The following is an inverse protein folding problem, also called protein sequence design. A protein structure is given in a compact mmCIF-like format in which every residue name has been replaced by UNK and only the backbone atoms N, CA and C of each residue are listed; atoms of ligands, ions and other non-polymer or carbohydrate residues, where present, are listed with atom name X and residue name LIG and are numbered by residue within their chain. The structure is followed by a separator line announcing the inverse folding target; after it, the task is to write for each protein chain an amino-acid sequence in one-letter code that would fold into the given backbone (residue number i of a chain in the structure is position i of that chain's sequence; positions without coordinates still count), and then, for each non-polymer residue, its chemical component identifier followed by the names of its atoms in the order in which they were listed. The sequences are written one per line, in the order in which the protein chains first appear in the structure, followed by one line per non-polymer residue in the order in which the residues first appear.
data_IF_804464969099
#
_entry.id   IF_804464969099
#
_cell.length_a   1.000
_cell.length_b   1.000
_cell.length_c   1.000
_cell.angle_alpha   90.00
_cell.angle_beta   90.00
_cell.angle_gamma   90.00
#
_symmetry.space_group_name_H-M   'P 1'
#
loop_
_entity.id
_entity.type
_entity.pdbx_description
1 polymer ?
#
# COMPACT_ATOMS: atom_id res chain seq x y z
N UNK A 1 -11.94 -44.91 90.95
CA UNK A 1 -13.50 -43.83 91.41
C UNK A 1 -13.63 -43.24 89.68
N UNK A 2 -14.59 -43.52 89.14
CA UNK A 2 -15.36 -43.46 87.66
C UNK A 2 -16.17 -42.42 87.68
N UNK A 3 -15.42 -41.15 86.66
CA UNK A 3 -16.11 -40.12 86.10
C UNK A 3 -16.55 -40.23 84.95
N UNK A 4 -17.53 -40.66 84.13
CA UNK A 4 -17.94 -41.10 83.07
C UNK A 4 -18.83 -39.38 82.79
N UNK A 5 -17.91 -38.53 82.02
CA UNK A 5 -17.95 -37.25 80.57
C UNK A 5 -19.07 -38.17 80.20
N UNK A 6 -20.31 -37.48 79.87
CA UNK A 6 -21.71 -37.80 78.94
C UNK A 6 -21.70 -37.27 78.11
N UNK A 7 -21.86 -37.79 76.65
CA UNK A 7 -21.08 -36.93 75.14
C UNK A 7 -22.65 -36.99 74.72
N UNK A 8 -23.00 -36.20 75.40
CA UNK A 8 -24.16 -35.25 74.63
C UNK A 8 -23.90 -34.79 73.53
N UNK A 9 -23.11 -35.33 72.47
CA UNK A 9 -23.61 -34.61 70.81
C UNK A 9 -24.61 -33.51 70.61
N UNK A 10 -24.29 -32.20 70.57
CA UNK A 10 -24.95 -31.51 70.70
C UNK A 10 -25.62 -31.21 69.13
N UNK A 11 -26.92 -31.78 68.70
CA UNK A 11 -27.69 -31.92 67.83
C UNK A 11 -28.03 -30.39 67.25
N UNK A 12 -27.75 -29.45 68.30
CA UNK A 12 -28.28 -28.15 68.05
C UNK A 12 -27.16 -27.65 66.60
N UNK A 13 -26.09 -28.02 66.94
CA UNK A 13 -25.17 -27.58 66.07
C UNK A 13 -25.28 -27.86 64.69
N UNK A 14 -25.62 -29.11 64.72
CA UNK A 14 -25.88 -29.74 63.07
C UNK A 14 -27.06 -29.19 62.32
N UNK A 15 -27.77 -28.95 62.86
CA UNK A 15 -29.34 -27.81 62.29
C UNK A 15 -28.64 -26.40 61.49
N UNK A 16 -27.61 -25.87 62.05
CA UNK A 16 -27.16 -24.89 61.77
C UNK A 16 -26.04 -24.39 60.27
N UNK A 17 -25.23 -26.12 60.22
CA UNK A 17 -24.47 -26.38 59.09
C UNK A 17 -25.67 -26.00 57.67
N UNK A 18 -26.58 -26.99 57.89
CA UNK A 18 -27.67 -26.93 56.33
C UNK A 18 -27.95 -25.25 56.17
N UNK A 19 -28.56 -24.40 57.10
CA UNK A 19 -29.06 -23.40 57.38
C UNK A 19 -28.50 -21.99 56.09
N UNK A 20 -27.23 -22.01 56.83
CA UNK A 20 -26.46 -21.35 56.10
C UNK A 20 -25.93 -21.18 54.32
N UNK A 21 -26.33 -22.39 53.82
CA UNK A 21 -26.00 -21.95 51.86
C UNK A 21 -27.36 -21.95 51.63
N UNK A 22 -28.38 -22.20 52.04
CA UNK A 22 -30.12 -22.17 51.94
C UNK A 22 -30.25 -20.66 52.11
N UNK A 23 -29.50 -20.32 53.21
CA UNK A 23 -30.19 -18.54 53.08
C UNK A 23 -29.37 -17.75 52.45
N UNK A 24 -28.15 -18.24 52.40
CA UNK A 24 -27.16 -17.31 50.81
C UNK A 24 -28.00 -17.14 49.75
N UNK A 25 -28.55 -18.55 49.31
CA UNK A 25 -29.42 -18.92 47.81
C UNK A 25 -30.59 -17.78 47.92
N UNK A 26 -31.21 -18.18 49.11
CA UNK A 26 -32.20 -17.13 49.06
C UNK A 26 -31.84 -15.19 49.12
N UNK A 27 -31.21 -15.44 50.17
CA UNK A 27 -30.45 -13.86 49.82
C UNK A 27 -30.22 -13.17 48.39
N UNK A 28 -29.45 -14.13 47.70
CA UNK A 28 -28.80 -13.88 46.14
C UNK A 28 -30.37 -13.92 45.58
N UNK A 29 -31.56 -14.44 46.00
CA UNK A 29 -32.64 -14.46 44.92
C UNK A 29 -33.04 -13.41 45.12
N UNK A 30 -33.50 -12.89 46.56
CA UNK A 30 -34.28 -11.50 46.66
C UNK A 30 -33.75 -10.64 46.27
N UNK A 31 -32.31 -10.34 46.20
CA UNK A 31 -31.47 -9.15 45.54
C UNK A 31 -31.80 -8.96 43.97
N UNK A 32 -31.99 -10.46 43.06
CA UNK A 32 -31.99 -10.36 42.11
C UNK A 32 -33.89 -9.85 41.32
N UNK A 33 -34.53 -10.15 42.95
CA UNK A 33 -35.64 -9.97 42.05
C UNK A 33 -36.04 -8.31 42.51
N UNK A 34 -35.25 -7.70 43.46
CA UNK A 34 -34.88 -6.14 43.73
C UNK A 34 -34.82 -5.09 42.32
N UNK A 35 -34.07 -5.87 41.53
CA UNK A 35 -33.33 -5.09 40.32
C UNK A 35 -34.80 -5.31 39.52
N UNK A 36 -35.62 -4.66 39.18
CA UNK A 36 -36.21 -4.34 38.16
C UNK A 36 -36.13 -4.41 36.92
N UNK A 37 -36.89 -5.39 36.13
CA UNK A 37 -38.19 -5.73 36.20
C UNK A 37 -38.06 -7.29 35.21
N UNK A 38 -39.47 -8.25 35.51
CA UNK A 38 -38.97 -9.34 35.84
C UNK A 38 -39.15 -10.15 34.37
N UNK A 39 -38.17 -10.65 34.15
CA UNK A 39 -37.86 -11.08 32.29
C UNK A 39 -37.87 -12.87 32.67
N UNK A 40 -38.16 -13.52 31.67
CA UNK A 40 -38.53 -15.12 31.51
C UNK A 40 -37.03 -15.44 31.64
N UNK A 41 -36.06 -14.94 31.52
CA UNK A 41 -34.31 -15.57 31.50
C UNK A 41 -33.83 -15.31 33.28
N UNK A 42 -34.53 -14.01 33.63
CA UNK A 42 -34.29 -14.39 35.26
C UNK A 42 -34.91 -15.14 36.02
N UNK A 43 -36.23 -15.34 35.54
CA UNK A 43 -36.59 -16.58 36.35
C UNK A 43 -36.26 -17.62 36.75
N UNK A 44 -35.92 -17.97 34.97
CA UNK A 44 -34.46 -19.45 34.61
C UNK A 44 -33.66 -19.46 35.60
N UNK A 45 -32.91 -18.24 35.36
CA UNK A 45 -31.64 -17.81 36.38
C UNK A 45 -31.68 -18.13 37.97
N UNK A 46 -32.87 -17.78 38.24
CA UNK A 46 -33.51 -18.07 40.10
C UNK A 46 -33.87 -19.17 40.27
N UNK A 47 -34.21 -20.02 39.47
CA UNK A 47 -34.47 -21.46 39.67
C UNK A 47 -33.40 -22.04 39.04
N UNK A 48 -32.56 -21.99 38.19
CA UNK A 48 -31.07 -23.31 38.28
C UNK A 48 -30.14 -23.00 39.26
N UNK A 49 -30.14 -21.61 39.64
CA UNK A 49 -29.32 -21.66 41.37
C UNK A 49 -30.05 -22.34 42.70
N UNK A 50 -31.13 -22.43 42.25
CA UNK A 50 -31.94 -23.02 43.27
C UNK A 50 -32.11 -24.55 43.57
N UNK A 51 -31.75 -25.03 42.30
CA UNK A 51 -31.45 -26.65 41.82
C UNK A 51 -30.20 -26.95 42.41
N UNK A 52 -29.62 -26.23 41.91
CA UNK A 52 -28.07 -26.12 41.87
C UNK A 52 -27.64 -26.47 43.79
N UNK A 53 -28.31 -25.31 44.38
CA UNK A 53 -28.26 -25.45 46.10
C UNK A 53 -28.69 -26.55 46.98
N UNK A 54 -29.96 -27.08 45.97
CA UNK A 54 -30.29 -28.16 46.96
C UNK A 54 -29.66 -29.59 45.86
N UNK A 55 -29.13 -29.64 44.91
CA UNK A 55 -28.26 -30.58 44.54
C UNK A 55 -27.31 -30.68 45.43
N UNK A 56 -26.56 -29.58 45.73
CA UNK A 56 -25.13 -29.67 46.65
C UNK A 56 -25.49 -30.13 47.86
N UNK A 57 -26.85 -29.66 48.30
CA UNK A 57 -27.75 -29.51 50.07
C UNK A 57 -27.45 -31.75 50.12
N UNK A 58 -28.08 -31.91 48.89
CA UNK A 58 -28.32 -33.33 48.88
C UNK A 58 -27.04 -34.50 48.66
N UNK A 59 -25.87 -34.13 47.93
CA UNK A 59 -24.95 -34.60 48.18
C UNK A 59 -23.86 -34.25 48.95
N UNK A 60 -24.31 -33.16 49.56
CA UNK A 60 -23.71 -32.99 51.09
C UNK A 60 -23.94 -34.08 52.12
N UNK A 61 -25.51 -34.38 52.30
CA UNK A 61 -25.74 -34.74 52.90
C UNK A 61 -25.68 -36.84 52.98
N UNK A 62 -25.54 -37.23 51.52
CA UNK A 62 -25.34 -38.41 51.00
C UNK A 62 -23.79 -38.60 51.66
N UNK A 63 -22.74 -37.85 51.58
CA UNK A 63 -21.70 -37.96 51.96
C UNK A 63 -21.04 -38.04 53.11
N UNK A 64 -21.53 -37.04 53.60
CA UNK A 64 -21.70 -37.15 55.24
C UNK A 64 -22.42 -38.70 55.83
N UNK A 65 -23.01 -39.27 55.49
CA UNK A 65 -23.89 -40.10 55.47
C UNK A 65 -22.86 -41.48 55.43
N UNK A 66 -22.31 -41.45 54.38
CA UNK A 66 -20.87 -42.36 54.18
C UNK A 66 -20.15 -41.73 55.37
N UNK A 67 -19.60 -40.95 55.69
CA UNK A 67 -18.49 -41.07 56.93
C UNK A 67 -19.17 -41.53 57.82
N UNK A 68 -20.33 -41.09 58.72
CA UNK A 68 -21.03 -41.64 60.00
C UNK A 68 -20.98 -43.11 60.05
N UNK A 69 -21.35 -43.85 58.64
CA UNK A 69 -21.60 -45.45 59.23
C UNK A 69 -20.16 -46.54 58.90
N UNK A 70 -19.39 -45.37 58.82
CA UNK A 70 -17.87 -46.17 58.86
C UNK A 70 -17.18 -46.05 60.11
N UNK A 71 -18.13 -47.21 60.97
CA UNK A 71 -17.20 -47.71 62.83
C UNK A 71 -17.55 -49.12 62.42
N UNK A 72 -17.73 -50.05 62.19
CA UNK A 72 -17.66 -51.34 63.51
C UNK A 72 -17.22 -52.26 62.36
N UNK A 73 -15.70 -52.82 62.55
CA UNK A 73 -15.00 -53.71 62.55
C UNK A 73 -14.06 -53.91 62.84
N UNK A 74 -13.56 -54.57 64.59
CA UNK A 74 -12.40 -54.39 65.31
C UNK A 74 -11.89 -55.74 64.51
N UNK A 75 -10.55 -56.05 63.64
CA UNK A 75 -9.93 -57.09 63.57
C UNK A 75 -8.40 -56.30 64.27
N UNK A 76 -8.10 -57.52 64.78
CA UNK A 76 -6.69 -57.56 66.14
C UNK A 76 -4.97 -57.39 64.91
N UNK A 77 -4.53 -56.08 64.97
CA UNK A 77 -3.44 -56.14 65.10
C UNK A 77 -2.07 -56.87 63.51
N UNK A 78 -2.03 -56.03 63.14
CA UNK A 78 -0.43 -56.42 62.13
C UNK A 78 -0.24 -55.23 61.31
N UNK A 79 0.91 -54.53 61.98
CA UNK A 79 1.57 -53.41 61.67
C UNK A 79 2.56 -53.53 60.83
N UNK A 80 2.35 -53.07 59.46
CA UNK A 80 3.74 -52.98 58.77
C UNK A 80 3.43 -52.64 56.81
N UNK A 81 2.18 -53.32 56.56
CA UNK A 81 1.51 -53.01 55.31
C UNK A 81 1.03 -51.84 54.86
N UNK A 82 0.36 -51.16 55.61
CA UNK A 82 -1.05 -49.98 55.32
C UNK A 82 -0.06 -48.72 55.09
N UNK A 83 1.27 -48.39 55.41
CA UNK A 83 1.98 -47.25 55.31
C UNK A 83 2.49 -47.30 53.51
N UNK A 84 3.30 -48.73 53.86
CA UNK A 84 3.55 -49.11 51.95
C UNK A 84 2.83 -48.92 51.12
N UNK A 85 1.62 -48.93 51.08
CA UNK A 85 0.49 -49.40 50.15
C UNK A 85 0.01 -47.81 49.87
N UNK A 86 -0.02 -46.93 50.53
CA UNK A 86 -0.27 -45.37 50.47
C UNK A 86 0.99 -44.39 50.31
N UNK A 87 2.08 -44.72 50.49
CA UNK A 87 3.32 -44.04 49.88
C UNK A 87 3.35 -44.54 48.18
N UNK A 88 3.08 -45.68 48.06
CA UNK A 88 3.24 -45.95 46.90
C UNK A 88 2.42 -45.69 45.74
N UNK A 89 1.41 -44.80 46.05
CA UNK A 89 -0.10 -44.60 45.49
C UNK A 89 0.85 -42.98 45.29
N UNK A 90 0.61 -42.37 46.21
CA UNK A 90 1.37 -41.22 46.07
C UNK A 90 2.46 -40.65 45.29
N UNK A 91 3.65 -41.65 45.57
CA UNK A 91 4.60 -41.88 44.80
C UNK A 91 4.63 -42.09 42.87
N UNK A 92 3.19 -43.09 42.45
CA UNK A 92 3.04 -43.43 41.63
C UNK A 92 2.46 -42.39 40.73
N UNK A 93 1.85 -41.30 41.55
CA UNK A 93 1.13 -40.14 41.23
C UNK A 93 1.95 -39.37 40.94
N UNK A 94 3.07 -39.07 41.53
CA UNK A 94 4.38 -37.91 41.13
C UNK A 94 5.12 -38.41 39.79
N UNK A 95 5.49 -39.13 39.74
CA UNK A 95 6.14 -39.76 39.06
C UNK A 95 5.35 -39.40 37.63
N UNK A 96 3.76 -39.83 37.23
CA UNK A 96 3.09 -39.63 36.49
C UNK A 96 2.76 -38.59 35.84
N UNK A 97 2.70 -37.48 36.92
CA UNK A 97 2.48 -36.16 36.99
C UNK A 97 3.82 -35.35 36.00
N UNK A 98 4.96 -35.81 36.58
CA UNK A 98 6.25 -35.48 36.24
C UNK A 98 6.38 -35.66 34.68
N UNK A 99 6.47 -36.96 34.66
CA UNK A 99 6.74 -37.36 32.99
C UNK A 99 5.69 -36.58 32.10
N UNK A 100 4.60 -36.06 32.24
CA UNK A 100 3.00 -35.28 31.62
C UNK A 100 4.31 -34.10 31.62
N UNK A 101 4.58 -33.23 32.41
CA UNK A 101 4.74 -32.07 32.85
C UNK A 101 6.64 -31.81 31.91
N UNK A 102 7.29 -32.84 31.90
CA UNK A 102 8.25 -33.23 31.25
C UNK A 102 7.79 -33.28 29.89
N UNK A 103 7.17 -33.93 29.04
CA UNK A 103 6.60 -33.81 27.71
C UNK A 103 6.10 -32.92 27.57
N UNK A 104 5.16 -31.92 28.28
CA UNK A 104 4.45 -30.54 27.69
C UNK A 104 5.58 -29.31 27.28
N UNK A 105 6.81 -29.53 28.47
CA UNK A 105 7.57 -28.65 28.57
C UNK A 105 8.53 -28.64 27.10
N UNK A 106 8.95 -30.24 26.81
CA UNK A 106 9.27 -30.32 25.67
C UNK A 106 8.90 -30.11 24.40
N UNK A 107 7.34 -30.06 24.32
CA UNK A 107 6.79 -29.88 23.12
C UNK A 107 6.37 -28.27 23.24
N UNK A 108 6.22 -27.76 24.46
CA UNK A 108 6.56 -26.17 24.13
C UNK A 108 7.53 -25.98 23.80
N UNK A 109 9.21 -25.96 24.30
CA UNK A 109 9.60 -25.91 23.88
C UNK A 109 10.19 -25.89 22.43
N UNK A 110 9.99 -27.02 22.22
CA UNK A 110 10.27 -27.39 20.40
C UNK A 110 9.16 -26.08 19.76
N UNK A 111 7.92 -26.40 19.92
CA UNK A 111 7.05 -25.35 19.48
C UNK A 111 7.43 -23.79 19.58
N UNK A 112 7.96 -23.24 20.27
CA UNK A 112 8.42 -22.07 20.40
C UNK A 112 9.87 -21.73 19.75
N UNK A 113 10.78 -22.99 20.06
CA UNK A 113 11.88 -22.84 18.72
C UNK A 113 11.55 -23.16 17.03
N UNK A 114 10.74 -23.58 16.98
CA UNK A 114 10.25 -23.69 15.39
C UNK A 114 9.37 -22.35 15.06
N UNK A 115 9.03 -21.87 15.87
CA UNK A 115 8.18 -20.71 15.82
C UNK A 115 8.82 -19.49 15.03
N UNK A 116 9.79 -19.78 16.47
CA UNK A 116 11.07 -17.99 16.48
C UNK A 116 12.25 -18.73 15.59
N UNK A 117 12.45 -19.72 14.94
CA UNK A 117 13.44 -19.85 14.00
C UNK A 117 12.30 -19.64 12.69
N UNK A 118 11.22 -19.74 12.42
CA UNK A 118 10.38 -19.56 11.13
C UNK A 118 10.24 -17.97 11.10
N UNK A 119 9.88 -17.20 12.28
CA UNK A 119 9.81 -15.53 12.40
C UNK A 119 10.92 -15.57 12.02
N UNK A 120 12.29 -15.82 12.69
CA UNK A 120 13.72 -15.29 11.95
C UNK A 120 13.62 -15.20 10.29
N UNK A 121 13.15 -16.40 10.24
CA UNK A 121 13.65 -16.62 8.38
C UNK A 121 12.63 -15.67 7.81
N UNK A 122 11.68 -15.17 8.00
CA UNK A 122 10.34 -14.05 7.41
C UNK A 122 11.24 -12.95 7.47
N UNK A 123 11.57 -12.86 8.83
CA UNK A 123 12.29 -11.62 9.00
C UNK A 123 13.77 -11.43 8.15
N UNK A 124 14.32 -12.30 7.93
CA UNK A 124 15.57 -12.20 6.79
C UNK A 124 15.02 -11.90 5.43
N UNK A 125 13.99 -12.60 5.33
CA UNK A 125 13.17 -12.95 3.41
C UNK A 125 12.63 -10.91 3.30
N UNK A 126 11.87 -10.66 4.55
CA UNK A 126 11.24 -8.87 4.22
C UNK A 126 12.84 -8.67 4.48
N UNK A 127 14.00 -8.19 4.89
CA UNK A 127 14.86 -7.29 4.90
C UNK A 127 15.32 -7.36 3.34
N UNK A 128 15.32 -8.46 2.63
CA UNK A 128 16.05 -8.64 1.43
C UNK A 128 15.16 -8.40 0.19
N UNK A 129 14.16 -8.85 0.66
CA UNK A 129 12.63 -8.09 -0.72
C UNK A 129 12.79 -6.26 -0.44
N UNK A 130 13.05 -5.90 0.89
CA UNK A 130 12.97 -4.53 1.16
C UNK A 130 14.17 -3.70 0.49
N UNK A 131 15.72 -4.35 0.34
CA UNK A 131 16.65 -4.13 -0.20
C UNK A 131 16.79 -3.55 -1.05
N UNK A 132 16.06 -4.87 -2.05
CA UNK A 132 15.67 -5.29 -3.50
C UNK A 132 14.55 -4.20 -3.91
N UNK A 133 13.40 -3.75 -3.28
CA UNK A 133 12.50 -2.40 -3.52
C UNK A 133 13.44 -1.50 -3.37
N UNK A 134 13.57 -0.63 -2.57
CA UNK A 134 14.87 -0.02 -2.48
C UNK A 134 15.66 0.36 -3.95
N UNK A 135 16.42 -0.79 -3.72
CA UNK A 135 17.44 -1.14 -4.87
C UNK A 135 16.84 -0.59 -6.41
N UNK A 136 15.45 -1.24 -6.39
CA UNK A 136 14.64 -1.11 -8.11
C UNK A 136 14.42 0.51 -7.85
N UNK A 137 13.71 1.29 -7.10
CA UNK A 137 13.39 2.34 -7.01
C UNK A 137 14.48 3.61 -6.77
N UNK A 138 15.60 3.16 -6.23
CA UNK A 138 17.02 3.81 -6.74
C UNK A 138 16.89 4.13 -8.30
N UNK A 139 17.71 2.42 -9.03
CA UNK A 139 17.57 2.61 -10.13
C UNK A 139 16.81 2.74 -11.35
N UNK A 140 15.33 2.97 -11.17
CA UNK A 140 14.60 3.78 -11.91
C UNK A 140 14.74 5.57 -11.62
N UNK A 141 15.07 5.81 -10.12
CA UNK A 141 15.87 7.22 -10.27
C UNK A 141 17.30 7.81 -10.84
N UNK A 142 17.65 6.69 -11.12
CA UNK A 142 19.59 6.91 -11.56
C UNK A 142 19.05 7.10 -13.14
N UNK A 143 18.17 5.97 -13.75
CA UNK A 143 17.60 6.09 -15.18
C UNK A 143 16.90 7.56 -15.20
N UNK A 144 17.08 8.55 -14.30
CA UNK A 144 16.18 9.84 -14.74
C UNK A 144 16.78 10.88 -14.64
N UNK A 145 18.02 10.68 -13.91
CA UNK A 145 19.28 11.54 -13.56
C UNK A 145 20.49 11.07 -14.32
N UNK A 146 20.61 10.13 -15.32
CA UNK A 146 21.63 9.91 -15.57
C UNK A 146 22.15 10.66 -16.84
N UNK A 147 23.18 11.07 -16.12
CA UNK A 147 24.28 12.54 -17.22
C UNK A 147 24.99 12.06 -17.89
N UNK A 148 24.53 12.82 -19.32
CA UNK A 148 25.77 12.67 -20.72
C UNK A 148 25.69 11.18 -21.19
N UNK A 149 25.44 10.18 -21.11
CA UNK A 149 25.39 9.26 -21.82
C UNK A 149 24.36 7.99 -21.69
N UNK A 150 23.15 8.08 -21.64
CA UNK A 150 22.04 7.19 -21.67
C UNK A 150 20.63 7.58 -21.45
N UNK A 151 20.23 8.76 -22.20
CA UNK A 151 18.28 8.44 -22.64
C UNK A 151 17.71 8.73 -21.46
N UNK A 152 18.25 9.31 -20.25
CA UNK A 152 17.46 9.20 -19.12
C UNK A 152 16.05 10.45 -19.01
N UNK A 153 15.35 10.15 -18.54
CA UNK A 153 13.86 10.70 -18.56
C UNK A 153 14.44 12.17 -18.61
N UNK A 154 15.90 13.03 -17.92
CA UNK A 154 15.59 14.45 -18.27
C UNK A 154 16.31 14.80 -19.45
N UNK A 155 17.14 13.92 -19.80
CA UNK A 155 17.62 14.11 -21.24
C UNK A 155 16.40 14.15 -22.40
N UNK A 156 15.79 13.04 -22.57
CA UNK A 156 14.82 13.21 -23.35
C UNK A 156 13.87 14.20 -22.84
N UNK A 157 13.59 15.45 -22.25
CA UNK A 157 13.06 16.52 -21.57
C UNK A 157 13.53 17.49 -22.29
N UNK A 158 15.01 17.40 -22.27
CA UNK A 158 15.49 18.92 -22.88
C UNK A 158 15.67 18.72 -23.93
N UNK A 159 15.80 17.29 -25.09
CA UNK A 159 15.56 17.27 -26.10
C UNK A 159 13.89 17.32 -26.45
N UNK A 160 13.27 16.76 -25.93
CA UNK A 160 11.59 17.39 -26.40
C UNK A 160 11.46 18.92 -26.20
N UNK A 161 12.25 19.90 -24.96
CA UNK A 161 11.73 21.21 -25.42
C UNK A 161 12.29 21.80 -26.14
N UNK A 162 13.35 21.17 -26.89
CA UNK A 162 14.34 21.68 -28.11
C UNK A 162 13.52 21.29 -29.21
N UNK A 163 13.29 20.52 -29.37
CA UNK A 163 12.58 19.97 -30.44
C UNK A 163 11.14 20.85 -30.44
N UNK A 164 10.36 20.82 -29.49
CA UNK A 164 9.23 22.05 -29.48
C UNK A 164 9.10 22.84 -29.58
N UNK A 165 10.42 23.73 -29.36
CA UNK A 165 10.95 25.21 -29.41
C UNK A 165 10.85 25.12 -30.78
N UNK A 166 11.75 24.04 -31.25
CA UNK A 166 11.76 24.49 -33.27
C UNK A 166 11.11 24.41 -34.15
N UNK A 167 9.54 23.57 -33.73
CA UNK A 167 8.27 23.67 -33.74
C UNK A 167 7.74 25.17 -34.23
N UNK A 168 7.85 25.52 -32.85
CA UNK A 168 7.27 27.34 -33.13
C UNK A 168 7.92 28.12 -33.41
N UNK A 169 9.46 27.65 -33.77
CA UNK A 169 10.29 28.95 -34.75
C UNK A 169 9.68 28.56 -36.32
N UNK A 170 9.67 26.80 -36.64
CA UNK A 170 9.15 26.57 -37.92
C UNK A 170 7.56 27.04 -38.50
N UNK A 171 6.80 27.05 -37.51
CA UNK A 171 5.63 27.87 -37.65
C UNK A 171 5.47 29.69 -37.88
N UNK A 172 6.27 30.26 -36.89
CA UNK A 172 6.72 31.68 -36.79
C UNK A 172 7.54 32.15 -38.44
N UNK A 173 8.15 30.96 -38.65
CA UNK A 173 8.77 31.09 -40.41
C UNK A 173 7.60 31.06 -41.77
N UNK A 174 6.87 29.94 -41.27
CA UNK A 174 5.29 29.86 -42.01
C UNK A 174 4.64 31.60 -41.78
N UNK A 175 4.67 32.25 -41.05
CA UNK A 175 3.80 33.29 -41.04
C UNK A 175 4.32 34.15 -41.46
N UNK A 176 5.86 34.08 -41.51
CA UNK A 176 6.31 35.12 -42.13
C UNK A 176 6.08 35.02 -43.50
N UNK A 177 6.75 34.03 -44.19
CA UNK A 177 6.27 33.61 -45.83
C UNK A 177 4.89 33.64 -46.52
N UNK A 178 3.72 33.58 -45.52
CA UNK A 178 2.54 33.70 -45.51
C UNK A 178 2.36 35.53 -45.43
N UNK A 179 3.13 36.22 -44.89
CA UNK A 179 2.56 37.84 -44.94
C UNK A 179 3.93 38.32 -46.21
N UNK A 180 4.98 37.43 -46.55
CA UNK A 180 5.76 38.00 -47.97
C UNK A 180 4.22 37.72 -48.95
N UNK A 181 4.10 36.34 -49.19
CA UNK A 181 2.92 36.16 -50.47
C UNK A 181 1.57 36.90 -50.17
N UNK A 182 1.52 37.32 -49.02
CA UNK A 182 0.17 38.31 -49.56
C UNK A 182 0.54 40.34 -49.61
N UNK A 183 2.35 40.39 -49.58
CA UNK A 183 2.82 41.46 -50.05
C UNK A 183 2.85 41.20 -51.53
N UNK A 184 3.14 40.38 -52.34
CA UNK A 184 3.49 40.03 -54.04
C UNK A 184 2.09 39.92 -54.43
N UNK A 185 0.74 39.32 -53.47
CA UNK A 185 -0.66 39.56 -54.16
C UNK A 185 -1.57 41.07 -53.88
N UNK A 186 -0.62 42.05 -53.30
CA UNK A 186 -1.25 42.77 -53.32
C UNK A 186 -0.51 44.18 -54.49
N UNK A 187 1.15 43.59 -54.46
CA UNK A 187 1.84 44.57 -55.62
C UNK A 187 1.54 43.96 -57.02
N UNK A 188 0.73 42.86 -57.32
CA UNK A 188 0.31 41.93 -58.89
C UNK A 188 -1.22 42.96 -58.61
N UNK A 189 -1.98 43.49 -57.68
CA UNK A 189 -3.33 44.07 -57.91
C UNK A 189 -3.06 45.70 -58.42
N UNK A 190 -1.78 45.79 -58.03
CA UNK A 190 -1.06 47.14 -58.30
C UNK A 190 -0.99 47.20 -59.61
N UNK A 191 -0.14 46.52 -60.60
CA UNK A 191 -0.16 45.90 -62.01
C UNK A 191 -1.60 45.40 -62.82
N UNK A 192 -2.22 44.86 -62.60
CA UNK A 192 -3.45 44.91 -62.60
C UNK A 192 -4.23 46.24 -62.85
N UNK A 193 -4.26 47.26 -62.08
CA UNK A 193 -5.31 48.45 -62.20
C UNK A 193 -4.19 49.27 -63.46
N UNK A 194 -2.80 48.82 -63.56
CA UNK A 194 -1.90 49.42 -64.79
C UNK A 194 -2.07 49.06 -66.35
N UNK A 195 -3.09 47.82 -66.07
CA UNK A 195 -3.64 46.74 -67.20
C UNK A 195 -4.80 47.06 -67.57
N UNK A 196 -5.87 47.76 -66.91
CA UNK A 196 -6.96 48.94 -66.93
C UNK A 196 -6.55 49.89 -67.58
N UNK A 197 -5.67 50.79 -66.96
CA UNK A 197 -5.51 51.82 -67.90
C UNK A 197 -5.25 51.80 -69.15
N UNK A 198 -4.14 50.34 -69.67
CA UNK A 198 -3.88 50.42 -70.82
C UNK A 198 -4.84 49.70 -71.45
N UNK A 199 -5.65 49.38 -71.22
CA UNK A 199 -6.68 48.17 -71.80
C UNK A 199 -8.05 49.62 -72.21
N UNK A 200 -8.11 50.92 -71.49
CA UNK A 200 -8.96 51.65 -71.35
C UNK A 200 -8.51 53.36 -72.62
N UNK A 201 -7.07 52.88 -72.39
CA UNK A 201 -5.86 53.65 -73.71
C UNK A 201 -6.63 53.19 -75.07
N UNK A 202 -6.33 51.83 -75.01
CA UNK A 202 -6.61 50.82 -76.40
C UNK A 202 -7.91 50.84 -76.76
N UNK A 203 -9.17 51.30 -76.47
CA UNK A 203 -10.25 51.37 -76.21
C UNK A 203 -10.52 52.76 -76.82
N UNK A 204 -9.71 53.61 -76.27
CA UNK A 204 -10.36 54.53 -77.04
C UNK A 204 -9.09 55.51 -78.48
N UNK A 205 -8.53 54.86 -78.41
CA UNK A 205 -7.34 54.35 -79.70
C UNK A 205 -8.38 54.19 -80.66
N UNK A 206 -9.01 53.08 -80.32
CA UNK A 206 -10.06 51.88 -81.07
C UNK A 206 -11.07 53.04 -81.51
N UNK A 207 -11.97 53.68 -80.76
CA UNK A 207 -13.27 54.74 -81.12
C UNK A 207 -12.43 55.70 -81.75
N UNK A 208 -10.90 56.59 -81.71
CA UNK A 208 -11.21 57.52 -82.33
C UNK A 208 -10.50 57.18 -84.08
N UNK A 209 -9.93 55.81 -84.02
CA UNK A 209 -9.64 55.11 -85.43
C UNK A 209 -11.16 54.66 -86.02
N UNK A 210 -11.79 54.11 -85.12
CA UNK A 210 -13.44 54.08 -86.06
C UNK A 210 -13.93 55.62 -86.51
N UNK A 211 -13.82 56.93 -85.64
CA UNK A 211 -14.08 58.08 -86.29
C UNK A 211 -13.24 58.61 -87.11
N UNK A 212 -12.20 58.00 -87.36
CA UNK A 212 -11.39 58.51 -88.66
C UNK A 212 -11.40 57.94 -89.56
N UNK A 213 -12.02 56.52 -89.75
CA UNK A 213 -12.43 55.74 -90.66
C UNK A 213 -13.83 55.56 -91.32
N UNK A 214 -14.55 56.23 -90.36
CA UNK A 214 -15.87 56.89 -90.70
C UNK A 214 -15.80 58.03 -91.49
N UNK A 215 -14.75 58.92 -91.23
CA UNK A 215 -14.56 60.32 -92.06
C UNK A 215 -13.92 60.38 -93.20
N UNK A 216 -12.68 58.86 -93.61
CA UNK A 216 -12.63 58.66 -94.65
C UNK A 216 -13.92 57.55 -95.19
N UNK A 217 -14.74 56.97 -94.96
CA UNK A 217 -15.33 55.78 -95.82
C UNK A 217 -16.43 57.09 -96.44
N UNK A 218 -17.14 58.06 -95.62
CA UNK A 218 -17.36 59.24 -96.47
C UNK A 218 -16.91 60.24 -97.33
N UNK A 219 -15.75 60.73 -97.45
CA UNK A 219 -14.95 61.30 -97.96
C UNK A 219 -14.49 60.26 -99.50
N UNK A 220 -14.53 58.80 -99.12
CA UNK A 220 -14.01 57.85 -100.53
C UNK A 220 -15.49 57.85 -101.49
N UNK A 221 -16.22 58.14 -100.20
CA UNK A 221 -17.71 57.89 -101.00
C UNK A 221 -18.54 59.17 -101.98
N UNK A 222 -17.55 60.12 -101.61
CA UNK A 222 -17.53 61.71 -102.20
C UNK A 222 -16.91 61.64 -103.21
N UNK A 223 -15.38 60.94 -103.52
CA UNK A 223 -14.62 60.81 -104.41
C UNK A 223 -15.45 60.03 -105.59
N UNK A 224 -16.80 59.68 -105.42
CA UNK A 224 -17.25 58.55 -106.44
C UNK A 224 -16.43 57.72 -106.80
N UNK A 225 -16.23 56.91 -108.38
CA UNK A 225 -15.25 56.25 -108.98
C UNK A 225 -13.78 56.49 -108.31
N UNK A 226 -13.20 57.35 -108.68
CA UNK A 226 -11.57 58.12 -108.00
C UNK A 226 -11.76 56.95 -106.37
N UNK A 227 -12.80 56.95 -105.72
CA UNK A 227 -12.29 56.52 -104.25
C UNK A 227 -12.54 55.44 -103.79
N UNK A 228 -12.99 54.24 -104.85
CA UNK A 228 -12.80 52.72 -104.35
C UNK A 228 -12.45 51.92 -104.06
N UNK A 229 -11.50 52.07 -104.09
CA UNK A 229 -10.19 51.33 -103.71
C UNK A 229 -10.08 52.11 -101.83
N UNK A 230 -9.96 53.83 -101.88
CA UNK A 230 -10.18 54.05 -100.31
C UNK A 230 -11.42 53.72 -99.09
N UNK A 231 -12.26 53.74 -100.02
CA UNK A 231 -13.34 52.88 -99.43
C UNK A 231 -13.55 51.99 -99.00
N UNK A 232 -12.98 50.87 -99.30
CA UNK A 232 -12.80 49.64 -99.06
C UNK A 232 -11.57 49.38 -97.89
N UNK A 233 -10.62 50.08 -97.83
CA UNK A 233 -9.56 50.46 -96.62
C UNK A 233 -10.36 50.74 -95.56
N UNK A 234 -10.66 52.16 -95.65
CA UNK A 234 -11.59 52.63 -94.72
C UNK A 234 -12.57 51.57 -93.87
N UNK A 235 -13.33 51.33 -94.48
CA UNK A 235 -14.67 49.67 -94.22
C UNK A 235 -13.49 48.77 -93.39
N UNK A 236 -12.26 48.69 -93.83
CA UNK A 236 -11.62 47.21 -93.40
C UNK A 236 -10.94 48.02 -92.20
N UNK A 237 -10.40 49.21 -91.87
CA UNK A 237 -10.04 49.85 -90.74
C UNK A 237 -11.11 50.38 -89.66
N UNK A 238 -12.23 50.66 -90.39
CA UNK A 238 -13.61 50.85 -89.00
C UNK A 238 -13.71 49.24 -88.84
N UNK A 239 -13.67 48.38 -89.44
CA UNK A 239 -14.21 46.82 -88.21
C UNK A 239 -12.84 46.71 -87.84
N UNK A 240 -11.37 46.36 -88.03
CA UNK A 240 -10.64 46.28 -87.18
C UNK A 240 -10.62 47.39 -85.60
N UNK A 241 -10.99 48.85 -85.83
CA UNK A 241 -11.22 49.56 -84.48
C UNK A 241 -12.10 48.92 -83.75
N UNK A 242 -13.62 48.81 -84.51
CA UNK A 242 -14.64 48.26 -83.29
C UNK A 242 -14.04 47.27 -82.78
N UNK A 243 -13.36 45.74 -83.58
CA UNK A 243 -12.86 44.48 -83.31
C UNK A 243 -11.76 45.29 -82.28
N UNK A 244 -10.88 45.68 -82.12
CA UNK A 244 -9.87 46.14 -81.39
C UNK A 244 -10.80 46.87 -79.72
N UNK A 245 -12.15 47.65 -80.40
CA UNK A 245 -12.55 48.40 -78.84
C UNK A 245 -13.67 47.30 -78.68
N UNK A 246 -13.89 46.13 -79.10
CA UNK A 246 -14.82 45.03 -78.28
C UNK A 246 -13.04 44.37 -77.12
N UNK A 247 -12.13 43.78 -78.32
CA UNK A 247 -10.84 43.10 -77.44
C UNK A 247 -10.58 44.15 -75.74
N UNK A 248 -10.74 45.57 -76.16
CA UNK A 248 -10.38 46.08 -75.22
C UNK A 248 -11.28 45.86 -74.03
N UNK A 249 -12.74 46.06 -74.28
CA UNK A 249 -13.47 45.61 -73.19
C UNK A 249 -13.21 44.21 -72.40
N UNK A 250 -13.44 43.44 -73.50
CA UNK A 250 -12.66 42.19 -72.76
C UNK A 250 -11.92 42.02 -71.61
N UNK A 251 -10.66 42.39 -72.43
CA UNK A 251 -9.10 42.89 -71.47
C UNK A 251 -9.83 43.28 -70.05
N UNK A 252 -10.55 44.38 -69.86
CA UNK A 252 -11.00 45.33 -69.22
C UNK A 252 -12.01 44.43 -68.12
N UNK A 253 -13.02 43.92 -68.34
CA UNK A 253 -13.73 42.87 -68.00
C UNK A 253 -12.95 41.20 -67.30
N UNK A 254 -11.69 41.11 -67.83
CA UNK A 254 -10.94 40.28 -67.61
C UNK A 254 -10.14 40.64 -66.11
N UNK A 255 -9.40 42.19 -66.17
CA UNK A 255 -8.50 41.91 -65.10
C UNK A 255 -9.37 42.64 -63.80
N UNK A 256 -10.91 42.96 -63.89
CA UNK A 256 -11.50 43.31 -62.71
C UNK A 256 -11.75 41.84 -62.47
N UNK A 257 -12.54 40.96 -62.56
CA UNK A 257 -12.59 39.80 -61.95
C UNK A 257 -11.18 39.01 -61.52
N UNK A 258 -10.02 39.25 -62.52
CA UNK A 258 -8.57 38.81 -61.39
C UNK A 258 -8.58 39.65 -60.45
N UNK A 259 -8.63 40.97 -60.22
CA UNK A 259 -8.52 41.78 -59.31
C UNK A 259 -9.52 41.29 -57.37
N UNK A 260 -10.55 41.27 -58.26
CA UNK A 260 -11.52 40.71 -57.28
C UNK A 260 -11.31 39.25 -56.84
N UNK A 261 -10.39 38.74 -57.63
CA UNK A 261 -10.16 37.21 -57.11
C UNK A 261 -9.13 37.49 -56.41
N UNK A 262 -7.81 38.42 -56.63
CA UNK A 262 -6.94 38.48 -55.56
C UNK A 262 -7.03 39.21 -54.16
N UNK A 263 -8.52 40.23 -54.43
CA UNK A 263 -8.78 40.61 -53.12
C UNK A 263 -9.29 39.62 -52.08
N UNK A 264 -10.43 38.26 -53.01
CA UNK A 264 -10.86 37.41 -51.87
C UNK A 264 -9.78 36.56 -51.44
N UNK A 265 -8.42 36.39 -52.02
CA UNK A 265 -7.43 35.73 -51.46
C UNK A 265 -6.67 36.61 -50.27
N UNK A 266 -6.55 37.39 -50.51
CA UNK A 266 -6.58 38.55 -49.49
C UNK A 266 -6.74 38.63 -48.07
N UNK A 267 -8.39 38.89 -48.23
CA UNK A 267 -8.91 38.54 -47.03
C UNK A 267 -9.01 37.44 -46.41
N UNK A 268 -9.50 36.72 -47.29
CA UNK A 268 -9.17 34.88 -46.68
C UNK A 268 -7.74 34.79 -46.39
N UNK A 269 -6.74 35.21 -46.70
CA UNK A 269 -5.26 34.88 -46.31
C UNK A 269 -5.28 35.62 -45.06
N UNK A 270 -5.81 37.44 -44.62
CA UNK A 270 -5.63 38.02 -43.07
C UNK A 270 -6.17 37.15 -42.49
N UNK A 271 -7.40 36.66 -42.57
CA UNK A 271 -8.45 35.74 -41.87
C UNK A 271 -7.38 34.77 -41.40
N UNK A 272 -6.84 33.83 -41.96
CA UNK A 272 -6.32 32.82 -41.26
C UNK A 272 -5.23 33.29 -40.92
N UNK A 273 -4.47 34.46 -40.79
CA UNK A 273 -3.57 34.74 -40.09
C UNK A 273 -3.47 34.94 -39.17
N UNK A 274 -5.07 35.54 -38.36
CA UNK A 274 -4.93 35.88 -37.52
C UNK A 274 -5.02 34.58 -36.58
N UNK A 275 -6.06 33.66 -36.72
CA UNK A 275 -6.05 32.53 -36.39
C UNK A 275 -4.62 31.55 -36.05
N UNK A 276 -4.02 31.64 -37.26
CA UNK A 276 -2.38 30.87 -37.16
C UNK A 276 -2.15 31.44 -35.62
N UNK A 277 -2.22 32.99 -35.98
CA UNK A 277 -1.05 33.48 -34.75
C UNK A 277 -1.57 33.21 -33.26
N UNK A 278 -2.92 33.08 -33.04
CA UNK A 278 -3.57 32.70 -31.81
C UNK A 278 -3.42 30.98 -31.50
N UNK A 279 -3.08 29.86 -32.91
CA UNK A 279 -2.88 28.62 -33.18
C UNK A 279 -1.47 28.58 -32.36
N UNK A 280 -0.59 29.98 -32.92
CA UNK A 280 1.05 29.39 -32.51
C UNK A 280 0.66 30.03 -30.98
N UNK A 281 0.38 31.41 -30.42
CA UNK A 281 -0.07 31.51 -28.91
C UNK A 281 -0.09 30.48 -28.27
N UNK A 282 -1.60 29.31 -28.22
CA UNK A 282 -2.18 28.34 -27.65
C UNK A 282 -0.86 27.39 -27.92
N UNK A 283 -0.19 27.28 -28.84
CA UNK A 283 0.92 25.82 -28.88
C UNK A 283 1.68 26.36 -27.65
N UNK A 284 2.25 27.61 -27.54
CA UNK A 284 3.20 27.74 -27.09
C UNK A 284 3.20 27.80 -25.26
N UNK A 285 2.11 28.17 -24.89
CA UNK A 285 1.61 28.42 -24.01
C UNK A 285 1.16 26.86 -23.46
N UNK A 286 0.65 26.01 -24.23
CA UNK A 286 0.47 24.58 -24.06
C UNK A 286 1.66 23.56 -23.80
N UNK A 287 3.10 23.64 -24.73
CA UNK A 287 3.97 23.40 -24.26
C UNK A 287 4.34 23.47 -23.09
N UNK A 288 4.81 24.82 -22.69
CA UNK A 288 5.50 24.93 -21.35
C UNK A 288 4.41 24.72 -20.32
N UNK A 289 2.78 24.64 -20.23
CA UNK A 289 2.17 23.98 -19.38
C UNK A 289 2.52 22.50 -19.08
N UNK A 290 2.95 21.86 -20.30
CA UNK A 290 3.24 20.24 -20.50
C UNK A 290 4.67 20.61 -19.25
N UNK A 291 5.37 21.11 -20.36
CA UNK A 291 6.98 21.02 -19.57
C UNK A 291 7.15 21.36 -18.49
N UNK A 292 6.49 22.20 -17.93
CA UNK A 292 6.06 22.49 -15.73
C UNK A 292 5.33 21.34 -15.34
N UNK A 293 4.27 20.34 -16.02
CA UNK A 293 3.86 19.14 -15.47
C UNK A 293 4.99 18.35 -15.48
N UNK A 294 5.73 18.20 -16.27
CA UNK A 294 6.75 17.33 -16.60
C UNK A 294 7.78 17.41 -15.06
N UNK A 295 8.46 18.65 -15.26
CA UNK A 295 9.07 19.09 -14.17
C UNK A 295 8.54 19.15 -12.67
N UNK A 296 7.55 18.78 -12.57
CA UNK A 296 6.90 18.64 -11.35
C UNK A 296 6.97 16.96 -10.93
N UNK A 297 6.25 16.31 -11.98
CA UNK A 297 6.35 14.86 -11.61
C UNK A 297 7.70 13.96 -11.86
N UNK A 298 8.96 14.55 -11.93
CA UNK A 298 10.03 14.15 -12.14
C UNK A 298 10.65 14.54 -10.86
N UNK A 299 10.54 15.92 -10.65
CA UNK A 299 10.80 16.25 -8.90
C UNK A 299 10.30 15.75 -8.08
N UNK A 300 8.45 15.71 -8.13
CA UNK A 300 8.01 14.11 -6.96
C UNK A 300 8.67 12.89 -6.88
N UNK A 301 8.69 12.18 -8.18
CA UNK A 301 9.29 11.12 -8.19
C UNK A 301 10.60 10.96 -7.63
N UNK A 302 11.61 12.20 -7.66
CA UNK A 302 12.94 11.67 -6.80
C UNK A 302 12.21 11.66 -5.12
N UNK A 303 11.73 12.54 -5.27
CA UNK A 303 11.37 12.92 -3.31
C UNK A 303 10.72 11.69 -3.09
N UNK A 304 9.40 10.71 -3.76
CA UNK A 304 9.07 9.50 -3.17
C UNK A 304 10.05 8.63 -3.04
N UNK A 305 11.18 8.54 -4.16
CA UNK A 305 12.27 7.67 -3.91
C UNK A 305 13.24 7.79 -2.51
N UNK A 306 14.01 8.96 -2.59
CA UNK A 306 14.54 9.57 -1.01
C UNK A 306 13.79 8.91 0.04
N UNK A 307 12.67 8.93 0.20
CA UNK A 307 11.86 8.86 1.40
C UNK A 307 11.30 7.41 1.12
N UNK A 308 11.70 6.73 0.08
CA UNK A 308 10.95 5.13 0.38
C UNK A 308 12.55 4.62 0.91
N UNK A 309 13.53 5.30 0.24
CA UNK A 309 15.03 4.57 0.91
C UNK A 309 15.09 5.36 2.18
N UNK A 310 14.63 6.26 2.71
CA UNK A 310 14.96 6.50 3.69
C UNK A 310 13.86 5.12 4.93
N UNK A 311 12.61 5.60 5.04
CA UNK A 311 11.73 4.31 5.23
C UNK A 311 12.18 3.16 5.16
N UNK A 312 13.26 2.15 4.47
CA UNK A 312 13.80 1.33 3.90
C UNK A 312 15.17 0.92 4.50
N UNK A 313 15.63 1.88 5.37
CA UNK A 313 16.44 1.74 6.39
C UNK A 313 16.08 1.79 7.33
N UNK A 314 15.01 2.81 7.66
CA UNK A 314 14.28 2.53 9.10
C UNK A 314 13.81 0.80 9.34
N UNK A 315 13.03 0.51 8.94
CA UNK A 315 12.50 -0.96 8.42
C UNK A 315 13.78 -1.88 8.88
N UNK A 316 14.66 -1.60 7.46
CA UNK A 316 15.82 -2.88 7.46
C UNK A 316 16.40 -2.51 9.34
N UNK A 317 16.35 -1.21 10.36
CA UNK A 317 17.34 -1.41 11.11
C UNK A 317 16.36 -2.08 12.45
N UNK A 318 14.70 -2.02 12.62
CA UNK A 318 13.61 -2.51 13.45
C UNK A 318 13.89 -4.20 13.10
N UNK A 319 13.95 -4.44 11.74
CA UNK A 319 13.95 -6.04 11.56
C UNK A 319 15.14 -6.28 12.16
N UNK A 320 16.77 -5.84 12.30
CA UNK A 320 17.82 -6.07 13.01
C UNK A 320 17.84 -6.20 14.30
N UNK A 321 17.06 -5.46 14.81
CA UNK A 321 16.55 -5.34 16.45
C UNK A 321 15.89 -6.54 16.98
N UNK A 322 14.78 -6.54 15.87
CA UNK A 322 13.91 -7.64 16.51
C UNK A 322 14.80 -9.21 16.26
N UNK A 323 15.35 -9.30 15.04
CA UNK A 323 16.35 -10.45 14.93
C UNK A 323 17.25 -10.48 16.59
N UNK A 324 18.00 -9.75 16.81
CA UNK A 324 18.82 -9.78 18.09
C UNK A 324 17.64 -9.94 19.30
N UNK A 325 16.95 -9.65 19.24
CA UNK A 325 15.76 -9.45 20.12
C UNK A 325 15.25 -10.90 20.51
N UNK A 326 15.18 -12.03 19.24
CA UNK A 326 14.63 -13.22 19.17
C UNK A 326 15.76 -13.70 20.12
N UNK A 327 16.85 -13.50 19.80
CA UNK A 327 17.83 -13.98 20.74
C UNK A 327 17.84 -15.00 22.25
N UNK A 328 16.92 -14.62 22.89
CA UNK A 328 16.01 -14.85 23.88
C UNK A 328 15.55 -16.06 24.06
N UNK A 329 15.41 -16.71 22.80
CA UNK A 329 14.82 -18.18 22.80
C UNK A 329 16.04 -19.03 22.58
N UNK A 330 16.93 -19.09 22.78
CA UNK A 330 17.90 -19.74 23.10
C UNK A 330 18.32 -20.15 23.84
N UNK A 331 18.19 -18.84 25.05
CA UNK A 331 18.23 -18.43 26.36
C UNK A 331 17.47 -19.57 27.16
N UNK A 332 16.00 -19.39 26.66
CA UNK A 332 14.79 -20.03 26.63
C UNK A 332 14.38 -21.39 26.39
N UNK A 333 15.37 -21.81 25.44
CA UNK A 333 15.97 -23.25 25.33
C UNK A 333 16.21 -24.03 26.17
N UNK A 334 17.50 -23.35 26.63
CA UNK A 334 18.53 -23.81 27.52
C UNK A 334 17.73 -23.90 29.35
N UNK A 335 17.19 -23.17 29.51
CA UNK A 335 16.43 -23.07 30.69
C UNK A 335 15.56 -24.29 30.67
N UNK A 336 14.33 -24.09 29.88
CA UNK A 336 13.33 -25.60 29.83
C UNK A 336 14.31 -26.86 29.65
N UNK A 337 15.53 -26.86 28.89
CA UNK A 337 16.53 -28.04 28.72
C UNK A 337 17.44 -28.62 30.34
N UNK A 338 17.55 -27.64 31.28
CA UNK A 338 18.03 -27.66 32.29
C UNK A 338 16.57 -27.98 32.86
N UNK A 339 15.74 -27.76 32.97
CA UNK A 339 14.28 -28.04 33.52
C UNK A 339 13.62 -29.84 33.55
N UNK A 340 13.67 -30.36 31.87
CA UNK A 340 13.66 -31.48 31.50
C UNK A 340 14.55 -32.33 32.06
N UNK A 341 15.79 -32.12 32.11
CA UNK A 341 16.96 -33.13 32.82
C UNK A 341 17.10 -33.16 34.22
N UNK A 342 16.55 -31.85 35.07
CA UNK A 342 16.40 -32.06 36.66
C UNK A 342 14.90 -32.44 36.90
N UNK A 343 14.36 -32.62 35.75
CA UNK A 343 12.54 -33.73 36.15
C UNK A 343 12.73 -34.75 35.83
N UNK A 344 13.53 -35.03 34.99
CA UNK A 344 13.99 -36.91 34.26
C UNK A 344 15.14 -37.57 35.23
N UNK A 345 16.22 -36.84 36.09
CA UNK A 345 17.00 -37.24 36.91
C UNK A 345 16.16 -37.38 38.56
N UNK A 346 15.60 -36.49 38.58
CA UNK A 346 14.67 -36.60 39.94
C UNK A 346 13.92 -37.99 39.86
N UNK A 347 13.02 -38.00 38.94
CA UNK A 347 12.11 -39.21 38.45
C UNK A 347 13.02 -40.57 38.37
N UNK A 348 14.12 -40.42 37.64
CA UNK A 348 15.51 -41.83 37.93
C UNK A 348 15.50 -42.27 39.65
N UNK A 349 16.29 -41.15 40.21
CA UNK A 349 16.18 -41.15 42.18
C UNK A 349 15.32 -41.62 42.74
N UNK A 350 13.86 -41.23 42.11
CA UNK A 350 12.72 -41.73 42.90
C UNK A 350 12.43 -43.42 42.29
N UNK A 351 12.61 -43.76 41.26
CA UNK A 351 12.38 -44.92 40.91
C UNK A 351 13.45 -45.87 41.78
N UNK A 352 14.60 -45.45 41.77
CA UNK A 352 15.69 -45.94 42.07
C UNK A 352 15.55 -46.42 43.46
N UNK A 353 14.53 -45.38 44.57
CA UNK A 353 14.11 -45.59 45.73
C UNK A 353 13.24 -46.51 45.84
N UNK A 354 12.64 -46.45 44.88
CA UNK A 354 11.42 -47.89 45.08
C UNK A 354 11.82 -48.89 44.79
N UNK A 355 12.52 -49.22 43.63
CA UNK A 355 13.07 -50.36 43.55
C UNK A 355 14.10 -51.13 44.49
N UNK A 356 14.94 -50.00 45.51
CA UNK A 356 15.89 -50.05 46.62
C UNK A 356 15.34 -50.78 47.73
N UNK A 357 13.83 -50.19 47.86
CA UNK A 357 13.18 -50.66 49.16
C UNK A 357 13.33 -52.21 49.94
N UNK A 358 14.17 -52.80 48.81
CA UNK A 358 14.39 -54.69 49.72
C UNK A 358 15.93 -54.87 49.79
N UNK A 359 16.73 -54.52 49.76
CA UNK A 359 18.33 -54.40 50.18
C UNK A 359 18.70 -53.01 50.87
N UNK A 360 19.73 -53.73 51.58
CA UNK A 360 20.37 -52.83 53.19
C UNK A 360 21.15 -51.46 52.89
N UNK A 361 20.69 -50.92 51.57
CA UNK A 361 21.59 -50.25 50.74
C UNK A 361 20.76 -48.83 50.28
N UNK A 362 19.32 -48.13 50.21
CA UNK A 362 18.64 -47.21 49.38
C UNK A 362 19.17 -46.10 50.29
N UNK A 363 19.95 -45.09 49.82
CA UNK A 363 20.31 -43.96 50.41
C UNK A 363 19.59 -42.90 50.50
N UNK A 364 18.60 -42.29 51.07
CA UNK A 364 17.85 -41.26 51.44
C UNK A 364 18.72 -39.70 50.34
N UNK A 365 17.59 -39.14 49.22
CA UNK A 365 18.02 -38.30 48.53
C UNK A 365 18.52 -36.99 49.63
N UNK A 366 19.83 -36.76 49.56
CA UNK A 366 20.18 -35.65 50.35
C UNK A 366 20.24 -34.33 49.14
N UNK A 367 18.54 -33.59 50.09
CA UNK A 367 18.45 -32.31 49.39
C UNK A 367 19.18 -31.30 48.98
N UNK A 368 20.54 -31.13 50.07
CA UNK A 368 21.38 -29.93 49.77
C UNK A 368 22.58 -30.58 48.38
N UNK A 369 22.51 -31.47 48.44
CA UNK A 369 23.55 -32.37 47.81
C UNK A 369 22.42 -32.17 46.30
N UNK A 370 21.71 -32.55 46.21
CA UNK A 370 20.45 -32.49 45.00
C UNK A 370 20.18 -31.09 44.29
N UNK A 371 20.15 -29.38 45.53
CA UNK A 371 20.39 -28.55 44.85
C UNK A 371 21.62 -27.82 44.37
N UNK A 372 22.66 -28.62 45.20
CA UNK A 372 23.94 -28.10 44.64
C UNK A 372 24.35 -28.56 43.60
N UNK A 373 23.99 -30.12 42.99
CA UNK A 373 24.27 -30.11 41.83
C UNK A 373 23.06 -29.53 40.58
N UNK A 374 22.10 -29.05 41.21
CA UNK A 374 21.60 -28.52 40.50
C UNK A 374 21.76 -27.46 39.57
N UNK A 375 22.43 -26.76 40.96
CA UNK A 375 23.34 -25.67 40.27
C UNK A 375 24.49 -24.78 39.53
N UNK A 376 24.86 -26.27 39.97
CA UNK A 376 26.33 -26.52 39.11
C UNK A 376 25.90 -26.65 37.46
N UNK A 377 24.91 -27.00 36.81
CA UNK A 377 24.56 -27.38 35.39
C UNK A 377 23.50 -26.00 35.15
N UNK A 378 23.55 -24.78 35.56
CA UNK A 378 23.06 -23.66 35.34
C UNK A 378 24.31 -23.15 34.30
N UNK A 379 23.81 -22.34 33.17
CA UNK A 379 24.59 -21.77 32.20
C UNK A 379 23.66 -20.18 32.08
N UNK A 380 23.14 -19.91 32.87
CA UNK A 380 22.15 -18.67 32.81
C UNK A 380 22.47 -17.97 34.22
N UNK A 381 22.46 -16.64 33.98
CA UNK A 381 22.30 -16.03 35.67
C UNK A 381 21.07 -15.91 36.23
N UNK A 382 20.49 -15.66 35.13
CA UNK A 382 18.63 -16.11 35.82
C UNK A 382 18.38 -17.78 36.61
N UNK A 383 18.64 -18.44 35.99
CA UNK A 383 18.90 -19.80 36.90
C UNK A 383 18.98 -19.68 38.00
N UNK A 384 20.34 -18.98 38.26
CA UNK A 384 21.33 -18.96 39.28
C UNK A 384 20.63 -18.41 41.07
N UNK A 385 20.00 -17.18 39.87
CA UNK A 385 18.86 -16.31 40.94
C UNK A 385 17.55 -16.53 41.54
N UNK A 386 17.03 -17.00 40.24
CA UNK A 386 16.12 -17.72 40.68
C UNK A 386 16.13 -19.38 42.02
N UNK A 387 17.81 -19.59 41.44
CA UNK A 387 17.49 -20.87 42.70
C UNK A 387 17.90 -20.63 43.67
N UNK A 388 18.62 -18.80 44.24
CA UNK A 388 18.80 -18.65 45.35
C UNK A 388 17.93 -17.66 45.85
N UNK A 389 16.28 -17.86 45.59
CA UNK A 389 15.03 -17.33 45.58
C UNK A 389 15.06 -15.32 45.35
N UNK A 390 15.69 -15.03 44.36
CA UNK A 390 15.98 -13.87 44.47
C UNK A 390 15.10 -13.02 43.43
N UNK A 391 14.98 -12.25 43.73
CA UNK A 391 13.02 -11.38 42.65
C UNK A 391 13.93 -10.46 41.83
N UNK A 392 14.45 -10.94 40.89
CA UNK A 392 15.01 -9.87 39.40
C UNK A 392 13.57 -9.50 38.52
N UNK A 393 12.76 -8.97 38.44
CA UNK A 393 11.99 -8.56 37.31
C UNK A 393 12.28 -7.43 36.38
N UNK A 394 13.89 -7.66 36.11
CA UNK A 394 14.15 -7.21 35.17
C UNK A 394 15.10 -8.13 34.14
N UNK A 395 14.32 -7.82 33.01
CA UNK A 395 15.03 -9.28 32.11
C UNK A 395 16.80 -8.27 32.32
N UNK A 396 17.75 -8.72 31.78
CA UNK A 396 19.32 -8.34 32.33
C UNK A 396 19.60 -7.68 30.77
N UNK A 397 19.10 -6.65 29.98
CA UNK A 397 20.15 -6.15 29.28
C UNK A 397 21.38 -6.83 29.11
N UNK A 398 21.27 -7.90 28.51
CA UNK A 398 22.38 -8.90 28.35
C UNK A 398 23.66 -7.97 27.97
N UNK A 399 24.69 -7.86 28.62
CA UNK A 399 25.56 -7.89 27.82
C UNK A 399 26.22 -9.19 27.79
N UNK A 400 26.21 -9.17 26.82
CA UNK A 400 26.89 -10.29 26.05
C UNK A 400 27.90 -10.40 25.85
N UNK A 401 28.60 -11.33 27.03
CA UNK A 401 29.84 -11.84 27.08
C UNK A 401 30.07 -12.49 26.15
N UNK A 402 31.20 -12.15 24.38
CA UNK A 402 31.49 -13.21 24.05
C UNK A 402 32.77 -14.11 24.71
N UNK A 403 32.86 -15.28 24.38
CA UNK A 403 33.28 -16.39 24.85
C UNK A 403 33.38 -17.67 23.45
#
# INVERSE_FOLDING_TARGET
MSTTTDNRINWVSYKRFWVAPILQGVAMSLLLLAINSINLMLLVAIISILVIAVAVAIWLSNSFTHLAKGKQQVVPSESFIAHNVREREDDALLQKSFQIWERQIKTARSQTQIAVTDLATRFSDLALDLERAVAAARRATEEVDAGDNAGGIVELFNKSETELASIILALNDAQQSKRETVREIRELSVHMEKLVTMADEVGSIARQTNLLSLNAAIEAARAGESGRGFAVVASEVRKLSIESADTSKRITALVLNINHSMATVVDLTDKTTQQDQESVKTSEQTIHNVMGCFQKVTTSLMGATAELADAGMGIQNEISDALVSLQFQDRVSQILGHVIQHIAALCERLEQLETGIGTDGAKPIDAQMWLDEMESTYTTLEQRLDHKGIDHQTPAKAQVAFF
#
